data_IF_836614918089
#
_entry.id   IF_836614918089
#
_cell.length_a   1.000
_cell.length_b   1.000
_cell.length_c   1.000
_cell.angle_alpha   90.00
_cell.angle_beta   90.00
_cell.angle_gamma   90.00
#
_symmetry.space_group_name_H-M   'P 1'
#
loop_
_entity.id
_entity.type
_entity.pdbx_description
1 polymer ?
#
# COMPACT_ATOMS: atom_id res chain seq x y z
N UNK A 1 0.87 -11.96 -10.12
CA UNK A 1 -1.12 -11.47 -11.38
C UNK A 1 -1.80 -10.77 -10.47
N UNK A 2 -2.61 -9.21 -10.76
CA UNK A 2 -3.53 -9.57 -10.08
C UNK A 2 -4.66 -9.46 -10.90
N UNK A 3 -6.11 -10.01 -10.65
CA UNK A 3 -7.07 -10.32 -11.45
C UNK A 3 -8.78 -9.79 -10.76
N UNK A 4 -9.40 -9.30 -11.85
CA UNK A 4 -10.43 -8.71 -11.63
C UNK A 4 -11.40 -9.59 -11.68
N UNK A 5 -12.17 -10.20 -11.44
CA UNK A 5 -13.42 -11.53 -12.01
C UNK A 5 -15.09 -10.64 -11.92
N UNK A 6 -15.71 -10.74 -12.57
CA UNK A 6 -17.13 -10.81 -12.63
C UNK A 6 -17.89 -11.98 -11.74
N UNK A 7 -18.82 -11.42 -11.14
CA UNK A 7 -19.32 -12.78 -9.97
C UNK A 7 -19.65 -14.39 -10.28
N UNK A 8 -19.72 -14.60 -11.56
CA UNK A 8 -19.42 -15.47 -12.99
C UNK A 8 -18.16 -16.20 -12.68
N UNK A 9 -17.11 -15.51 -12.23
CA UNK A 9 -15.66 -16.40 -11.86
C UNK A 9 -15.09 -15.54 -13.19
N UNK A 10 -15.60 -15.21 -14.48
CA UNK A 10 -14.89 -14.61 -15.43
C UNK A 10 -13.63 -13.30 -15.53
N UNK A 11 -12.35 -13.56 -15.55
CA UNK A 11 -11.15 -12.75 -15.68
C UNK A 11 -11.82 -11.45 -16.79
N UNK A 12 -12.05 -10.24 -16.02
CA UNK A 12 -12.48 -9.12 -17.05
C UNK A 12 -11.18 -7.80 -16.95
N UNK A 13 -10.24 -8.17 -15.94
CA UNK A 13 -8.81 -7.49 -16.64
C UNK A 13 -7.64 -8.17 -15.55
N UNK A 14 -6.79 -8.41 -16.20
CA UNK A 14 -5.25 -9.28 -15.30
C UNK A 14 -3.78 -8.25 -15.83
N UNK A 15 -3.37 -7.84 -14.57
CA UNK A 15 -1.87 -7.28 -14.61
C UNK A 15 -0.96 -7.98 -14.49
N UNK A 16 0.04 -8.25 -14.49
CA UNK A 16 1.37 -8.75 -14.02
C UNK A 16 2.27 -7.75 -13.56
N UNK A 17 2.35 -8.06 -12.08
CA UNK A 17 3.38 -7.13 -11.09
C UNK A 17 5.13 -8.02 -11.06
N UNK A 18 5.61 -6.90 -10.89
CA UNK A 18 7.16 -7.08 -10.66
C UNK A 18 7.20 -8.11 -9.75
N UNK A 19 6.96 -7.98 -8.72
CA UNK A 19 7.21 -8.70 -7.42
C UNK A 19 5.54 -9.96 -7.35
N UNK A 20 5.06 -10.87 -5.94
CA UNK A 20 4.35 -11.23 -5.47
C UNK A 20 3.37 -10.56 -4.87
N UNK A 21 2.18 -9.95 -5.49
CA UNK A 21 1.11 -9.08 -4.90
C UNK A 21 -0.01 -9.70 -4.00
N UNK A 22 -0.02 -9.05 -3.00
CA UNK A 22 -0.64 -9.20 -1.41
C UNK A 22 -2.25 -8.88 -1.71
N UNK A 23 -1.97 -6.96 -1.24
CA UNK A 23 -3.12 -6.70 -1.48
C UNK A 23 -3.29 -5.84 -2.97
N UNK A 24 -4.31 -5.49 -3.40
CA UNK A 24 -4.81 -4.66 -4.50
C UNK A 24 -5.85 -4.23 -3.98
N UNK A 25 -5.58 -2.46 -4.40
CA UNK A 25 -7.15 -1.82 -4.09
C UNK A 25 -7.32 -1.02 -5.73
N UNK A 26 -8.82 -1.06 -5.87
CA UNK A 26 -9.04 -0.12 -7.44
C UNK A 26 -8.93 1.44 -6.71
N UNK A 27 -8.28 2.30 -6.80
CA UNK A 27 -9.25 3.54 -6.82
C UNK A 27 -10.04 3.91 -7.46
N UNK A 28 -10.20 5.42 -7.24
CA UNK A 28 -11.46 6.24 -7.37
C UNK A 28 -11.07 6.78 -8.60
N UNK A 29 -9.89 7.24 -9.03
CA UNK A 29 -9.47 7.45 -10.63
C UNK A 29 -9.49 6.40 -11.44
N UNK A 30 -9.61 4.85 -11.33
CA UNK A 30 -9.69 3.85 -12.10
C UNK A 30 -8.23 3.24 -11.78
N UNK A 31 -7.38 3.63 -11.57
CA UNK A 31 -5.73 3.08 -10.97
C UNK A 31 -5.83 1.83 -9.75
N UNK A 32 -4.81 0.73 -9.69
CA UNK A 32 -5.16 0.03 -8.88
C UNK A 32 -3.58 -0.06 -8.18
N UNK A 33 -3.55 0.14 -7.00
CA UNK A 33 -2.67 0.47 -6.20
C UNK A 33 -2.28 -0.75 -5.63
N UNK A 34 -1.24 -1.48 -5.55
CA UNK A 34 -0.92 -3.32 -5.18
C UNK A 34 0.03 -3.29 -4.66
N UNK A 35 0.37 -3.86 -3.35
CA UNK A 35 1.47 -4.16 -2.64
C UNK A 35 2.03 -5.46 -2.96
N UNK A 36 3.47 -5.74 -2.78
CA UNK A 36 4.25 -6.09 -3.99
C UNK A 36 5.39 -6.96 -2.88
N UNK A 37 4.47 -7.40 -1.47
CA UNK A 37 5.63 -8.37 -0.43
C UNK A 37 7.33 -8.31 -0.53
N UNK A 38 7.72 -9.30 -1.36
CA UNK A 38 8.77 -9.93 -1.32
C UNK A 38 9.80 -9.24 -1.94
N UNK A 39 9.27 -8.23 -2.66
CA UNK A 39 9.63 -7.36 -4.13
C UNK A 39 10.10 -5.72 -2.51
N UNK A 40 9.21 -5.54 -1.60
CA UNK A 40 9.70 -4.51 -0.69
C UNK A 40 9.36 -3.25 -1.07
N UNK A 41 7.80 -3.06 -2.34
CA UNK A 41 7.65 -2.22 -2.81
C UNK A 41 5.81 -1.90 -3.23
N UNK A 42 5.51 -0.68 -3.86
CA UNK A 42 4.60 -0.11 -3.69
C UNK A 42 4.14 -0.30 -5.06
N UNK A 43 3.13 -0.19 -5.90
CA UNK A 43 2.97 0.30 -7.56
C UNK A 43 1.71 0.75 -7.19
N UNK A 44 1.22 1.59 -8.04
CA UNK A 44 -0.34 2.39 -8.80
C UNK A 44 -0.25 1.75 -10.21
N UNK A 45 -0.79 1.17 -10.79
CA UNK A 45 -1.27 0.58 -12.00
C UNK A 45 -2.05 1.32 -13.11
N UNK A 46 -2.06 2.07 -13.82
CA UNK A 46 -3.49 2.13 -14.58
C UNK A 46 -4.41 1.35 -15.19
N UNK A 47 -5.53 1.67 -15.72
CA UNK A 47 -6.06 0.44 -16.24
C UNK A 47 -5.52 -0.52 -17.48
N UNK A 48 -4.42 -0.12 -18.23
CA UNK A 48 -3.53 -0.68 -19.04
C UNK A 48 -2.49 -1.45 -19.01
N UNK A 49 -2.73 -1.31 -17.01
CA UNK A 49 -1.39 -1.82 -16.32
C UNK A 49 0.01 -1.18 -16.46
N UNK A 50 0.16 -0.04 -16.77
CA UNK A 50 1.47 0.67 -16.39
C UNK A 50 1.92 1.03 -15.35
N UNK A 51 2.57 1.27 -14.66
CA UNK A 51 3.27 2.13 -13.67
C UNK A 51 3.51 3.34 -14.07
N UNK A 52 2.58 3.96 -12.96
CA UNK A 52 2.22 5.49 -12.83
C UNK A 52 2.76 5.92 -11.62
N UNK A 53 2.61 5.04 -10.71
CA UNK A 53 3.82 5.45 -9.28
C UNK A 53 4.56 4.36 -8.87
N UNK A 54 5.17 4.43 -8.16
CA UNK A 54 5.89 3.14 -7.11
C UNK A 54 6.21 4.02 -6.08
N UNK A 55 6.52 3.38 -4.40
CA UNK A 55 7.44 3.07 -3.81
C UNK A 55 8.00 2.26 -3.47
N UNK A 56 9.49 2.14 -3.52
CA UNK A 56 10.33 1.59 -2.61
C UNK A 56 11.60 1.86 -1.75
N UNK A 57 11.84 1.07 -1.14
CA UNK A 57 13.32 1.94 0.00
C UNK A 57 14.08 2.66 -0.69
N UNK A 58 14.09 2.53 -2.33
CA UNK A 58 15.31 3.71 -2.95
C UNK A 58 14.68 5.13 -2.85
N UNK A 59 13.40 5.36 -2.60
CA UNK A 59 12.77 6.54 -2.05
C UNK A 59 12.24 7.10 -0.79
N UNK A 60 13.07 5.77 0.07
CA UNK A 60 12.96 6.37 1.09
C UNK A 60 14.19 6.51 1.87
N UNK A 61 14.23 7.08 2.96
CA UNK A 61 15.88 7.57 4.22
C UNK A 61 16.48 6.67 4.08
N UNK A 62 15.99 5.36 4.71
CA UNK A 62 16.18 4.27 5.25
C UNK A 62 15.63 3.05 4.89
N UNK A 63 15.59 1.68 4.88
CA UNK A 63 15.20 0.71 4.45
C UNK A 63 14.42 0.19 5.23
N UNK A 64 13.14 0.95 5.21
CA UNK A 64 11.53 0.72 6.07
C UNK A 64 10.50 -0.44 5.36
N UNK A 65 10.54 -0.48 4.34
CA UNK A 65 9.86 -1.50 3.45
C UNK A 65 10.35 -2.55 3.91
N UNK A 66 9.81 -3.55 4.74
CA UNK A 66 10.34 -5.31 4.28
C UNK A 66 8.96 -5.92 4.65
N UNK A 67 8.52 -6.72 3.50
CA UNK A 67 7.19 -7.18 3.26
C UNK A 67 5.90 -6.38 3.14
N UNK A 68 5.81 -5.74 2.23
CA UNK A 68 4.38 -4.73 2.04
C UNK A 68 3.37 -5.34 1.89
N UNK A 69 3.04 -5.58 2.66
CA UNK A 69 1.43 -6.93 2.57
C UNK A 69 0.31 -5.46 2.95
N UNK A 70 -0.12 -4.98 3.19
CA UNK A 70 -1.44 -3.83 3.87
C UNK A 70 -0.76 -2.49 3.12
N UNK A 71 -1.86 -2.39 2.12
CA UNK A 71 -1.73 -0.47 1.97
C UNK A 71 -3.30 0.41 1.66
N UNK A 72 -2.62 1.37 2.52
CA UNK A 72 -4.42 2.20 1.77
C UNK A 72 -3.48 3.55 1.14
N UNK A 73 -4.32 4.03 0.53
CA UNK A 73 -4.43 5.36 -0.33
C UNK A 73 -5.73 6.22 0.63
N UNK A 74 -5.22 7.47 1.44
CA UNK A 74 -6.23 8.55 1.91
C UNK A 74 -6.80 9.25 0.81
N UNK A 75 -7.99 9.98 1.40
CA UNK A 75 -8.70 10.99 0.75
C UNK A 75 -7.58 12.18 0.21
N UNK A 76 -6.69 12.54 1.08
CA UNK A 76 -5.59 13.63 0.93
C UNK A 76 -4.70 12.97 -0.33
N UNK A 77 -4.69 11.95 -0.57
CA UNK A 77 -3.74 11.83 -1.37
C UNK A 77 -2.43 10.89 -0.95
N UNK A 78 -2.00 10.77 0.65
CA UNK A 78 -1.13 9.92 0.90
C UNK A 78 -1.44 8.60 1.29
N UNK A 79 -0.70 8.00 0.97
CA UNK A 79 -0.61 6.16 1.48
C UNK A 79 0.15 5.66 2.36
N UNK A 80 -0.30 4.82 3.04
CA UNK A 80 0.09 4.46 4.50
C UNK A 80 0.30 3.34 3.78
N UNK A 81 1.76 2.26 4.17
CA UNK A 81 2.23 1.15 3.75
C UNK A 81 2.60 0.23 5.16
N UNK A 82 2.46 -1.02 5.06
CA UNK A 82 3.01 -1.84 6.27
C UNK A 82 4.13 -2.18 5.77
N UNK A 83 4.96 -3.05 7.03
CA UNK A 83 6.23 -3.63 7.06
C UNK A 83 6.35 -4.59 7.97
N UNK A 84 5.49 -5.87 7.18
CA UNK A 84 5.09 -7.23 7.76
C UNK A 84 5.95 -7.83 8.55
N UNK A 85 6.95 -7.88 8.57
CA UNK A 85 8.79 -8.71 8.66
C UNK A 85 9.44 -7.86 9.21
N UNK A 86 8.97 -6.47 9.81
CA UNK A 86 9.19 -5.48 10.75
C UNK A 86 9.34 -5.82 12.07
N UNK A 87 10.70 -5.92 13.16
CA UNK A 87 10.58 -6.31 14.10
C UNK A 87 10.74 -5.49 15.21
N UNK A 88 11.13 -5.77 16.28
CA UNK A 88 11.06 -5.03 17.46
C UNK A 88 11.97 -3.49 17.63
N UNK A 89 11.36 -2.42 17.35
CA UNK A 89 12.04 -1.20 17.25
C UNK A 89 12.49 -0.92 15.59
N UNK A 90 11.65 -1.88 14.77
CA UNK A 90 11.66 -1.50 13.29
C UNK A 90 10.50 -0.58 13.19
N UNK A 91 10.44 0.28 11.98
CA UNK A 91 9.64 0.74 11.14
C UNK A 91 7.94 -0.32 10.56
N UNK A 92 7.18 0.41 11.31
CA UNK A 92 5.83 -1.07 10.81
C UNK A 92 4.96 -0.57 10.07
N UNK A 93 5.03 0.66 10.03
CA UNK A 93 4.18 1.50 9.48
C UNK A 93 4.91 2.68 8.63
N UNK A 94 4.63 3.46 7.48
CA UNK A 94 4.33 5.05 7.18
C UNK A 94 4.02 5.17 6.43
N UNK A 95 3.33 6.57 6.38
CA UNK A 95 2.45 7.28 5.61
C UNK A 95 3.41 8.27 4.66
N UNK A 96 3.06 8.39 3.07
CA UNK A 96 4.03 8.92 2.57
C UNK A 96 2.91 9.94 1.81
N UNK A 97 3.63 11.03 1.70
CA UNK A 97 2.92 12.03 0.02
C UNK A 97 2.70 11.31 -1.53
N UNK A 98 1.79 12.23 -2.38
CA UNK A 98 2.37 11.39 -3.43
C UNK A 98 3.81 11.44 -4.24
N UNK A 99 4.40 12.83 -3.55
CA UNK A 99 5.73 13.12 -3.76
C UNK A 99 6.93 12.33 -2.83
N UNK A 100 6.15 10.94 -2.29
CA UNK A 100 7.13 10.42 -1.62
C UNK A 100 7.50 10.61 -0.47
N UNK A 101 6.96 11.59 0.22
CA UNK A 101 7.77 12.33 1.37
C UNK A 101 7.38 11.53 2.33
N UNK A 102 7.82 11.18 3.60
CA UNK A 102 7.39 10.44 4.50
C UNK A 102 6.49 11.95 5.61
N UNK A 103 6.07 11.67 5.97
CA UNK A 103 5.04 12.25 7.18
C UNK A 103 4.79 12.10 8.02
N UNK A 104 4.20 10.71 8.27
CA UNK A 104 3.95 9.71 9.77
C UNK A 104 5.09 8.58 9.52
N UNK A 105 5.32 8.01 10.72
CA UNK A 105 5.77 6.52 11.19
C UNK A 105 5.40 6.26 12.34
N UNK A 106 4.90 4.63 12.07
CA UNK A 106 4.94 3.97 13.53
C UNK A 106 6.03 2.82 14.02
N UNK A 107 6.29 2.93 14.75
CA UNK A 107 7.55 1.90 15.43
C UNK A 107 6.73 1.60 16.72
N UNK A 108 7.27 0.50 17.42
CA UNK A 108 7.02 -0.20 18.46
C UNK A 108 7.85 -1.52 18.59
N UNK A 109 7.59 -1.99 20.32
CA UNK A 109 8.86 -2.86 20.80
C UNK A 109 8.00 -4.66 20.60
N UNK A 110 7.23 -4.66 19.22
CA UNK A 110 6.60 -5.90 19.53
C UNK A 110 7.54 -6.26 18.30
N UNK A 111 7.67 -7.74 18.63
CA UNK A 111 8.55 -8.59 17.88
C UNK A 111 7.71 -9.22 16.50
N UNK A 112 6.55 -8.90 16.18
CA UNK A 112 6.10 -9.12 14.91
C UNK A 112 6.09 -7.29 14.17
N UNK A 113 5.85 -7.75 13.21
CA UNK A 113 5.79 -5.96 12.26
C UNK A 113 4.01 -6.45 11.87
N UNK A 114 3.35 -5.67 11.40
CA UNK A 114 1.95 -5.31 10.77
C UNK A 114 1.75 -5.81 9.64
N UNK A 115 1.02 -7.13 9.35
CA UNK A 115 0.41 -7.37 8.25
C UNK A 115 -0.77 -7.17 7.11
N UNK A 116 -1.75 -6.04 8.21
CA UNK A 116 -2.60 -5.94 7.55
C UNK A 116 -3.47 -4.22 8.67
N UNK A 117 -3.88 -3.18 7.78
CA UNK A 117 -4.21 -2.33 9.18
C UNK A 117 -5.62 -1.79 8.23
N UNK A 118 -6.57 -0.88 8.64
CA UNK A 118 -7.26 0.18 7.88
C UNK A 118 -7.08 1.03 8.98
N UNK A 119 -6.99 2.69 8.54
CA UNK A 119 -7.03 3.93 9.16
C UNK A 119 -8.77 4.24 9.11
N UNK A 120 -9.35 4.17 9.81
CA UNK A 120 -10.36 4.66 9.98
C UNK A 120 -10.84 6.08 10.07
N UNK A 121 -10.20 6.73 11.08
CA UNK A 121 -10.58 8.45 11.60
C UNK A 121 -8.58 8.74 11.50
N UNK A 122 -8.48 10.06 11.75
CA UNK A 122 -7.48 11.02 11.85
C UNK A 122 -7.61 11.85 12.57
N UNK A 123 -7.03 11.44 14.18
CA UNK A 123 -6.89 12.30 15.23
C UNK A 123 -8.23 12.80 15.51
N UNK A 124 -9.22 11.41 15.78
CA UNK A 124 -10.98 11.88 16.10
C UNK A 124 -11.53 12.01 15.57
N UNK A 125 -11.36 12.36 14.32
CA UNK A 125 -12.11 12.79 12.95
C UNK A 125 -11.76 12.06 12.23
N UNK A 126 -13.24 11.76 11.85
CA UNK A 126 -13.67 11.10 10.38
C UNK A 126 -13.11 11.43 9.33
N UNK A 127 -12.28 10.75 8.50
CA UNK A 127 -11.51 11.09 7.69
C UNK A 127 -12.97 11.65 6.13
N UNK A 128 -12.92 12.55 5.98
CA UNK A 128 -13.34 13.09 4.72
C UNK A 128 -13.46 12.65 3.58
N UNK A 129 -14.40 12.39 2.37
CA UNK A 129 -14.43 11.19 1.51
C UNK A 129 -14.51 10.04 1.36
N UNK A 130 -14.13 9.37 0.58
CA UNK A 130 -14.20 7.98 0.89
C UNK A 130 -12.80 6.98 0.73
N UNK A 131 -12.83 6.80 2.04
CA UNK A 131 -11.55 5.89 2.82
C UNK A 131 -11.63 4.77 1.45
N UNK A 132 -11.01 4.36 0.30
CA UNK A 132 -10.65 3.63 -0.13
C UNK A 132 -9.63 1.73 0.74
N UNK A 133 -10.66 1.09 0.56
CA UNK A 133 -10.79 0.04 1.28
C UNK A 133 -10.32 -1.55 0.43
#
# INVERSE_FOLDING_TARGET
VVREYTPAGKIVWEVKTPNWPFTAIRLDNGNTLIDCTLGNLVIEVDKDGKTVWQLSNDDLPEKWINDACGGQRLPNGNTVVTSHHAKDGEVKLIEVTPEKKVVWKHVDNKPFGIHEFQILDTNGKALEGRPLR
#
